data_IF_952431150388
#
_entry.id   IF_952431150388
#
_cell.length_a   1.000
_cell.length_b   1.000
_cell.length_c   1.000
_cell.angle_alpha   90.00
_cell.angle_beta   90.00
_cell.angle_gamma   90.00
#
_symmetry.space_group_name_H-M   'P 1'
#
loop_
_entity.id
_entity.type
_entity.pdbx_description
1 polymer ?
#
# COMPACT_ATOMS: atom_id res chain seq x y z
N UNK A 1 11.04 -4.79 36.11
CA UNK A 1 9.95 -4.13 35.81
C UNK A 1 9.15 -2.84 36.13
N UNK A 2 9.51 -2.59 37.39
CA UNK A 2 9.18 -1.51 37.77
C UNK A 2 10.81 -0.46 38.08
N UNK A 3 11.35 -1.44 38.14
CA UNK A 3 12.98 -0.35 38.20
C UNK A 3 13.35 -0.10 36.64
N UNK A 4 13.26 -1.10 35.78
CA UNK A 4 13.64 -0.40 34.08
C UNK A 4 13.07 0.86 34.14
N UNK A 5 11.54 0.90 34.22
CA UNK A 5 11.25 2.29 33.60
C UNK A 5 11.51 3.69 34.68
N UNK A 6 11.85 4.08 35.38
CA UNK A 6 12.72 4.28 36.45
C UNK A 6 13.78 4.75 36.03
N UNK A 7 15.07 3.99 35.64
CA UNK A 7 16.24 3.62 35.09
C UNK A 7 15.72 4.48 33.84
N UNK A 8 15.16 4.34 33.03
CA UNK A 8 15.04 5.32 31.71
C UNK A 8 14.37 6.68 31.79
N UNK A 9 13.76 6.72 33.09
CA UNK A 9 13.12 8.07 33.15
C UNK A 9 14.60 8.99 34.30
N UNK A 10 15.10 8.48 34.74
CA UNK A 10 16.24 8.83 35.46
C UNK A 10 17.64 9.36 33.97
N UNK A 11 17.70 8.30 33.29
CA UNK A 11 18.38 8.73 31.69
C UNK A 11 17.99 9.91 30.97
N UNK A 12 16.83 9.94 30.64
CA UNK A 12 16.26 11.38 30.10
C UNK A 12 16.63 12.26 30.71
N UNK A 13 15.94 12.75 31.64
CA UNK A 13 16.12 13.47 33.01
C UNK A 13 17.33 13.79 32.96
N UNK A 14 18.70 13.25 33.17
CA UNK A 14 19.92 13.46 33.31
C UNK A 14 20.56 14.01 31.95
N UNK A 15 20.25 13.40 30.65
CA UNK A 15 20.35 13.89 29.37
C UNK A 15 19.81 15.26 29.19
N UNK A 16 18.40 15.92 29.65
CA UNK A 16 17.95 17.04 29.49
C UNK A 16 18.64 18.13 30.09
N UNK A 17 19.03 17.49 31.49
CA UNK A 17 20.18 18.86 32.44
C UNK A 17 21.08 18.94 31.92
N UNK A 18 22.01 17.56 31.11
CA UNK A 18 23.34 18.79 30.76
C UNK A 18 23.04 19.12 29.19
N UNK A 19 22.52 19.12 28.80
CA UNK A 19 21.97 20.49 27.50
C UNK A 19 21.46 21.49 27.80
N UNK A 20 21.19 21.69 28.62
CA UNK A 20 20.18 23.36 28.86
C UNK A 20 21.55 24.21 29.90
N UNK A 21 22.58 24.05 29.61
CA UNK A 21 23.38 25.35 29.78
C UNK A 21 23.87 25.91 29.35
N UNK A 22 23.58 25.92 27.65
CA UNK A 22 23.84 27.00 26.95
C UNK A 22 22.92 27.03 25.37
N UNK A 23 22.26 28.00 25.36
CA UNK A 23 20.91 27.95 24.41
C UNK A 23 19.62 27.65 25.40
N UNK A 24 19.21 28.43 25.48
CA UNK A 24 17.96 29.13 25.25
C UNK A 24 16.49 27.73 25.78
N UNK A 25 15.46 28.82 26.51
CA UNK A 25 14.11 28.19 27.12
C UNK A 25 13.24 27.30 25.59
N UNK A 26 13.39 28.21 24.19
CA UNK A 26 12.96 27.70 23.34
C UNK A 26 13.38 25.95 23.42
N UNK A 27 15.02 25.69 23.65
CA UNK A 27 14.86 24.04 23.18
C UNK A 27 14.56 23.38 24.42
N UNK A 28 13.87 23.78 25.59
CA UNK A 28 13.28 23.15 26.86
C UNK A 28 12.01 23.41 26.60
N UNK A 29 11.13 24.19 25.62
CA UNK A 29 10.06 23.87 25.72
C UNK A 29 9.60 23.11 24.23
N UNK A 30 10.68 22.81 23.66
CA UNK A 30 10.57 21.93 22.32
C UNK A 30 10.43 20.37 23.19
N UNK A 31 11.84 20.48 23.80
CA UNK A 31 12.01 18.74 25.03
C UNK A 31 10.37 18.99 25.46
N UNK A 32 10.24 19.77 25.96
CA UNK A 32 8.70 19.36 27.10
C UNK A 32 7.57 19.50 26.29
N UNK A 33 7.13 19.69 25.00
CA UNK A 33 6.66 19.52 24.21
C UNK A 33 6.35 18.05 23.23
N UNK A 34 8.15 17.86 23.16
CA UNK A 34 8.25 16.50 22.45
C UNK A 34 8.05 15.65 23.39
N UNK A 35 8.48 15.77 25.13
CA UNK A 35 8.07 14.62 25.75
C UNK A 35 7.18 14.37 26.22
N UNK A 36 5.77 15.92 26.12
CA UNK A 36 4.64 15.26 26.70
C UNK A 36 3.96 14.76 25.29
N UNK A 37 4.28 14.43 23.88
CA UNK A 37 3.50 14.44 22.69
C UNK A 37 3.98 12.93 22.98
N UNK A 38 5.50 12.92 23.76
CA UNK A 38 5.82 11.31 24.15
C UNK A 38 4.51 10.05 24.93
N UNK A 39 4.04 10.68 26.00
CA UNK A 39 3.64 10.51 26.94
C UNK A 39 2.18 10.32 26.61
N UNK A 40 1.67 11.37 25.99
CA UNK A 40 0.13 11.52 24.95
C UNK A 40 0.03 10.30 24.40
N UNK A 41 0.84 10.13 23.60
CA UNK A 41 1.08 9.01 22.79
C UNK A 41 1.65 7.34 23.29
N UNK A 42 2.11 7.22 24.26
CA UNK A 42 2.60 6.43 25.31
C UNK A 42 1.31 5.72 26.11
N UNK A 43 0.44 7.01 27.07
CA UNK A 43 -0.04 6.87 27.87
C UNK A 43 -1.56 7.15 27.63
N UNK A 44 -1.91 8.15 26.91
CA UNK A 44 -3.21 8.61 26.68
C UNK A 44 -3.69 7.54 24.86
N UNK A 45 -2.80 8.01 23.69
CA UNK A 45 -3.36 6.70 22.90
C UNK A 45 -3.85 5.55 22.97
N UNK A 46 -3.39 4.66 24.13
CA UNK A 46 -3.72 3.38 24.33
C UNK A 46 -5.25 3.59 24.90
N UNK A 47 -6.21 5.00 25.58
CA UNK A 47 -6.72 5.01 25.99
C UNK A 47 -8.43 5.28 25.20
N UNK A 48 -7.81 6.08 23.84
CA UNK A 48 -8.39 5.92 22.72
C UNK A 48 -8.75 4.93 22.15
N UNK A 49 -9.53 3.81 21.63
CA UNK A 49 -9.43 2.96 21.06
C UNK A 49 -10.63 3.09 19.76
N UNK A 50 -11.52 3.58 20.23
CA UNK A 50 -12.37 4.55 19.30
C UNK A 50 -11.99 5.28 18.04
N UNK A 51 -10.91 5.99 18.44
CA UNK A 51 -9.84 6.36 17.19
C UNK A 51 -9.13 5.94 16.09
N UNK A 52 -8.42 4.73 17.01
CA UNK A 52 -7.65 3.61 16.71
C UNK A 52 -8.07 2.65 15.34
N UNK A 53 -9.53 2.28 16.00
CA UNK A 53 -10.02 1.53 15.45
C UNK A 53 -11.05 2.59 13.65
N UNK A 54 -11.36 3.62 14.01
CA UNK A 54 -11.42 4.62 12.88
C UNK A 54 -10.04 5.22 11.77
N UNK A 55 -9.04 4.60 12.53
CA UNK A 55 -7.54 4.65 11.50
C UNK A 55 -7.79 3.22 11.00
N UNK A 56 -7.59 2.12 11.48
CA UNK A 56 -7.45 0.98 11.05
C UNK A 56 -8.69 0.62 10.02
N UNK A 57 -10.11 1.03 10.46
CA UNK A 57 -11.48 0.83 9.25
C UNK A 57 -10.48 2.12 7.98
N UNK A 58 -10.28 3.50 8.03
CA UNK A 58 -9.67 3.72 6.73
C UNK A 58 -8.41 3.17 6.02
N UNK A 59 -7.63 2.54 6.91
CA UNK A 59 -6.57 1.82 6.47
C UNK A 59 -7.11 0.35 5.28
N UNK A 60 -8.33 -0.02 6.19
CA UNK A 60 -8.78 -1.31 5.44
C UNK A 60 -9.52 -0.30 3.68
N UNK A 61 -9.73 0.31 4.25
CA UNK A 61 -10.69 1.24 2.86
C UNK A 61 -9.99 1.22 1.79
N UNK A 62 -8.29 1.93 2.31
CA UNK A 62 -7.51 2.36 1.45
C UNK A 62 -6.61 0.78 0.91
N UNK A 63 -6.59 -0.22 1.39
CA UNK A 63 -6.11 -1.45 0.88
C UNK A 63 -7.14 -1.93 0.02
N UNK A 64 -8.08 -2.17 0.25
CA UNK A 64 -9.82 -2.27 -0.39
C UNK A 64 -9.32 -1.71 -2.29
N UNK A 65 -9.08 -0.49 -1.99
CA UNK A 65 -9.02 0.51 -2.97
C UNK A 65 -8.16 -0.09 -4.12
N UNK A 66 -6.59 0.03 -3.46
CA UNK A 66 -5.40 -0.39 -4.48
C UNK A 66 -6.27 -1.84 -4.95
N UNK A 67 -7.10 -2.65 -4.09
CA UNK A 67 -6.95 -4.19 -4.60
C UNK A 67 -7.62 -4.18 -5.82
N UNK A 68 -8.82 -3.18 -5.54
CA UNK A 68 -9.69 -2.91 -6.80
C UNK A 68 -9.20 -2.71 -7.86
N UNK A 69 -7.96 -1.19 -7.81
CA UNK A 69 -7.25 -1.31 -9.02
C UNK A 69 -6.36 -2.14 -9.26
N UNK A 70 -5.71 -3.08 -8.60
CA UNK A 70 -5.13 -4.34 -9.04
C UNK A 70 -5.48 -5.50 -9.71
N UNK A 71 -6.79 -5.72 -9.11
CA UNK A 71 -8.13 -6.34 -10.26
C UNK A 71 -8.35 -5.54 -11.47
N UNK A 72 -8.38 -4.62 -11.56
CA UNK A 72 -9.06 -3.65 -12.95
C UNK A 72 -7.44 -3.74 -13.87
N UNK A 73 -6.10 -3.96 -13.52
CA UNK A 73 -4.94 -3.84 -13.78
C UNK A 73 -4.74 -5.62 -14.53
N UNK A 74 -5.87 -6.46 -14.02
CA UNK A 74 -5.48 -7.75 -14.69
C UNK A 74 -4.51 -8.85 -14.06
N UNK A 75 -3.81 -8.10 -12.92
CA UNK A 75 -3.44 -8.83 -11.56
C UNK A 75 -3.34 -9.94 -11.08
N UNK A 76 -5.37 -10.33 -11.15
CA UNK A 76 -5.72 -11.65 -10.89
C UNK A 76 -5.45 -12.59 -11.75
N UNK A 77 -5.41 -12.05 -13.31
CA UNK A 77 -5.16 -13.13 -14.61
C UNK A 77 -3.55 -13.66 -14.60
N UNK A 78 -2.65 -13.12 -14.21
CA UNK A 78 -2.08 -13.48 -13.85
C UNK A 78 -1.02 -14.07 -11.96
N UNK A 79 -1.63 -13.26 -11.56
CA UNK A 79 -0.97 -13.83 -10.27
C UNK A 79 -2.45 -13.89 -8.90
N UNK A 80 -3.34 -14.95 -9.76
CA UNK A 80 -4.57 -15.61 -9.17
C UNK A 80 -4.14 -15.79 -7.30
N UNK A 81 -3.27 -16.61 -7.13
CA UNK A 81 -3.44 -17.21 -5.68
C UNK A 81 -2.48 -16.06 -4.82
N UNK A 82 -1.63 -15.23 -5.47
CA UNK A 82 -1.65 -14.29 -4.22
C UNK A 82 -3.09 -12.88 -4.37
N UNK A 83 -3.63 -12.70 -5.35
CA UNK A 83 -4.93 -12.16 -5.00
C UNK A 83 -5.89 -12.72 -4.19
N UNK A 84 -5.67 -13.73 -4.77
CA UNK A 84 -6.84 -14.39 -3.27
C UNK A 84 -6.40 -14.87 -1.92
N UNK A 85 -4.93 -14.69 -1.97
CA UNK A 85 -4.55 -14.61 -0.46
C UNK A 85 -4.75 -12.99 0.27
N UNK A 86 -4.77 -12.35 -0.39
CA UNK A 86 -4.83 -10.62 -0.42
C UNK A 86 -6.10 -10.71 0.04
N UNK A 87 -7.13 -10.95 -0.51
CA UNK A 87 -8.83 -10.49 -0.25
C UNK A 87 -9.30 -11.63 0.61
N UNK A 88 -8.68 -12.82 0.79
CA UNK A 88 -8.95 -13.81 2.37
C UNK A 88 -8.12 -12.72 3.80
N UNK A 89 -6.77 -12.08 3.54
CA UNK A 89 -6.46 -11.40 4.57
C UNK A 89 -7.14 -10.30 4.97
N UNK A 90 -7.54 -9.49 4.01
CA UNK A 90 -8.78 -8.53 4.16
C UNK A 90 -9.77 -8.46 4.27
N UNK A 91 -10.29 -9.42 4.21
CA UNK A 91 -11.61 -9.85 5.07
C UNK A 91 -11.79 -10.51 6.45
N UNK A 92 -10.21 -11.28 6.55
CA UNK A 92 -9.99 -11.14 7.69
C UNK A 92 -9.94 -10.01 8.85
N UNK A 93 -8.77 -9.56 8.35
CA UNK A 93 -8.45 -7.95 8.98
C UNK A 93 -10.21 -7.43 9.28
N UNK A 94 -10.93 -7.25 8.34
CA UNK A 94 -12.60 -6.12 8.34
C UNK A 94 -13.40 -6.85 9.12
N UNK A 95 -13.39 -8.24 9.51
CA UNK A 95 -14.09 -9.51 10.57
C UNK A 95 -13.08 -8.75 11.76
N UNK A 96 -12.24 -8.97 12.01
CA UNK A 96 -11.21 -8.43 13.30
C UNK A 96 -11.89 -7.09 13.56
N UNK A 97 -11.54 -6.31 12.74
CA UNK A 97 -11.46 -4.50 13.10
C UNK A 97 -13.20 -4.65 13.63
N UNK A 98 -14.26 -5.28 12.94
CA UNK A 98 -15.92 -5.13 13.59
C UNK A 98 -16.13 -6.32 14.63
N UNK A 99 -14.81 -6.83 15.14
CA UNK A 99 -14.92 -7.83 16.47
C UNK A 99 -14.80 -6.55 17.62
N UNK A 100 -13.35 -5.90 17.12
CA UNK A 100 -12.87 -4.98 18.05
C UNK A 100 -13.92 -4.17 18.59
N UNK A 101 -14.84 -3.32 17.38
CA UNK A 101 -15.58 -2.28 17.72
C UNK A 101 -16.85 -2.47 18.18
N UNK A 102 -17.43 -3.93 18.27
CA UNK A 102 -18.57 -4.65 18.87
C UNK A 102 -17.88 -4.64 20.43
N UNK A 103 -16.43 -5.23 21.04
CA UNK A 103 -15.97 -5.55 21.79
C UNK A 103 -15.89 -4.49 22.67
N UNK A 104 -15.54 -3.38 21.99
CA UNK A 104 -15.81 -1.92 22.69
C UNK A 104 -16.95 -1.20 23.19
N UNK A 105 -17.77 -1.53 21.91
CA UNK A 105 -19.39 -1.38 22.37
C UNK A 105 -19.87 -2.43 23.87
N UNK A 106 -19.48 -3.33 23.68
CA UNK A 106 -19.99 -4.30 24.85
C UNK A 106 -19.35 -4.36 25.87
N UNK A 107 -18.39 -3.66 26.27
CA UNK A 107 -18.18 -3.22 27.60
C UNK A 107 -18.64 -2.17 28.66
N UNK A 108 -19.59 -3.65 29.26
CA UNK A 108 -20.16 -3.11 30.58
C UNK A 108 -19.97 -3.05 31.77
N UNK A 109 -20.26 -2.18 32.75
CA UNK A 109 -19.48 -1.66 34.27
C UNK A 109 -18.71 -2.77 34.58
N UNK A 110 -17.40 -2.35 34.68
CA UNK A 110 -16.07 -2.94 35.12
C UNK A 110 -15.45 -2.23 35.83
N UNK A 111 -14.78 -2.59 37.11
CA UNK A 111 -13.83 -1.73 37.90
C UNK A 111 -13.14 -1.05 36.53
N UNK A 112 -12.30 0.25 37.14
CA UNK A 112 -12.26 1.63 36.69
C UNK A 112 -10.71 1.27 35.88
N UNK A 113 -10.20 0.03 36.69
CA UNK A 113 -8.61 -0.36 36.58
C UNK A 113 -8.78 -1.41 35.68
N UNK A 114 -9.64 -2.64 35.40
CA UNK A 114 -10.17 -3.56 34.63
C UNK A 114 -10.44 -3.05 32.95
N UNK A 115 -11.75 -1.58 33.30
CA UNK A 115 -11.57 -1.21 32.02
C UNK A 115 -10.84 -0.43 31.16
N UNK A 116 -9.62 -0.14 32.53
CA UNK A 116 -8.62 0.69 31.19
C UNK A 116 -7.60 -0.41 30.87
N UNK A 117 -7.23 -1.53 31.61
CA UNK A 117 -6.79 -2.83 30.92
C UNK A 117 -7.15 -3.29 29.88
N UNK A 118 -8.64 -3.31 29.38
CA UNK A 118 -9.33 -3.79 28.30
C UNK A 118 -8.87 -2.86 27.14
N UNK A 119 -9.35 -1.20 27.53
CA UNK A 119 -9.14 -0.55 26.29
C UNK A 119 -7.71 -0.34 26.01
N UNK A 120 -6.58 -0.68 26.95
CA UNK A 120 -5.48 -1.18 26.57
C UNK A 120 -4.65 -2.13 25.48
N UNK A 121 -5.89 -3.47 25.73
CA UNK A 121 -5.95 -4.72 25.05
C UNK A 121 -6.58 -4.38 23.59
N UNK A 122 -7.61 -3.73 23.31
CA UNK A 122 -8.19 -3.65 22.32
C UNK A 122 -7.28 -2.76 21.55
N UNK A 123 -6.42 -1.60 22.10
CA UNK A 123 -5.66 -0.74 21.65
C UNK A 123 -4.31 -1.31 20.74
N UNK A 124 -3.93 -2.11 21.91
CA UNK A 124 -2.99 -3.02 21.18
C UNK A 124 -3.46 -3.95 20.02
N UNK A 125 -4.69 -4.55 20.07
CA UNK A 125 -5.02 -5.63 19.35
C UNK A 125 -4.95 -4.84 17.75
N UNK A 126 -6.12 -3.34 17.88
CA UNK A 126 -5.69 -2.70 17.02
C UNK A 126 -5.10 -2.12 16.35
N UNK A 127 -3.18 -1.93 16.77
CA UNK A 127 -2.16 -1.30 16.65
C UNK A 127 -1.77 -2.67 15.52
N UNK A 128 -1.60 -3.91 16.11
CA UNK A 128 -1.26 -5.27 15.27
C UNK A 128 -1.73 -5.27 14.04
N UNK A 129 -3.37 -5.58 13.94
CA UNK A 129 -3.87 -5.20 13.06
C UNK A 129 -3.81 -4.06 11.99
N UNK A 130 -3.59 -3.20 12.33
CA UNK A 130 -3.40 -2.07 11.65
C UNK A 130 -2.13 -2.39 11.16
N UNK A 131 -0.96 -2.96 11.43
CA UNK A 131 0.62 -2.95 10.96
C UNK A 131 0.00 -4.29 9.93
N UNK A 132 -0.81 -5.00 10.31
CA UNK A 132 -0.93 -6.13 9.21
C UNK A 132 -1.47 -5.40 7.71
N UNK A 133 -2.46 -4.36 7.86
CA UNK A 133 -3.29 -3.78 6.95
C UNK A 133 -1.79 -2.92 6.45
N UNK A 134 -1.33 -2.81 6.72
CA UNK A 134 0.28 -2.03 5.92
C UNK A 134 0.62 -3.03 5.49
N UNK A 135 1.13 -3.36 6.02
CA UNK A 135 2.11 -4.93 4.81
C UNK A 135 1.70 -4.97 3.52
N UNK A 136 -0.03 -5.54 3.31
CA UNK A 136 -0.73 -6.01 2.87
C UNK A 136 -0.83 -4.74 1.41
N UNK A 137 -0.97 -3.34 2.13
CA UNK A 137 -1.10 -2.47 1.36
C UNK A 137 0.41 -2.38 0.46
N UNK A 138 1.48 -2.68 0.86
CA UNK A 138 2.95 -2.25 0.42
C UNK A 138 3.03 -3.48 -0.65
N UNK A 139 2.97 -4.81 -0.04
CA UNK A 139 2.86 -5.94 -1.04
C UNK A 139 2.10 -5.91 -2.55
N UNK A 140 0.87 -5.27 -2.06
CA UNK A 140 0.05 -4.72 -3.54
C UNK A 140 0.53 -3.95 -4.17
N UNK A 141 0.96 -2.58 -3.44
CA UNK A 141 1.64 -2.05 -4.50
C UNK A 141 2.65 -2.00 -5.17
N UNK A 142 3.67 -2.76 -4.77
CA UNK A 142 4.97 -3.29 -5.46
C UNK A 142 4.53 -4.54 -6.45
N UNK A 143 3.54 -5.30 -6.13
CA UNK A 143 3.33 -5.99 -7.23
C UNK A 143 2.45 -5.56 -8.74
N UNK A 144 1.77 -4.51 -8.08
CA UNK A 144 1.12 -3.42 -9.24
C UNK A 144 2.10 -2.49 -10.09
N UNK A 145 3.69 -2.13 -9.28
CA UNK A 145 4.06 -1.47 -10.06
C UNK A 145 4.93 -2.48 -10.48
N UNK A 146 5.54 -4.04 -9.81
CA UNK A 146 6.34 -4.82 -10.88
C UNK A 146 5.61 -5.02 -12.92
N UNK A 147 3.95 -5.03 -12.13
CA UNK A 147 3.44 -5.16 -13.57
C UNK A 147 2.92 -4.58 -14.49
N UNK A 148 2.99 -3.28 -14.07
CA UNK A 148 3.19 -2.05 -14.88
C UNK A 148 4.34 -1.82 -15.50
N UNK A 149 5.14 -2.34 -14.88
CA UNK A 149 6.92 -1.92 -15.27
C UNK A 149 6.72 -3.24 -15.95
N UNK A 150 6.52 -4.57 -16.22
CA UNK A 150 6.69 -5.46 -16.86
C UNK A 150 5.85 -5.56 -18.28
N UNK A 151 4.52 -4.66 -17.92
CA UNK A 151 3.68 -4.13 -19.02
C UNK A 151 4.14 -2.89 -19.93
N UNK A 152 4.93 -2.54 -19.57
CA UNK A 152 6.25 -1.33 -20.49
C UNK A 152 7.04 -2.01 -20.99
N UNK A 153 7.94 -2.91 -20.37
CA UNK A 153 8.96 -3.49 -20.54
C UNK A 153 8.77 -4.73 -22.20
N UNK A 154 7.64 -5.16 -22.14
CA UNK A 154 6.82 -6.02 -22.86
C UNK A 154 6.41 -5.19 -24.42
N UNK A 155 5.50 -3.97 -23.83
CA UNK A 155 5.45 -2.62 -25.08
C UNK A 155 6.51 -2.73 -25.87
N UNK A 156 7.91 -2.41 -25.11
CA UNK A 156 9.49 -1.60 -25.84
C UNK A 156 9.39 -3.38 -26.52
N UNK A 157 9.52 -4.04 -26.40
CA UNK A 157 9.60 -5.55 -26.87
C UNK A 157 9.40 -5.73 -28.01
N UNK A 158 8.29 -5.14 -28.09
CA UNK A 158 6.71 -5.33 -29.61
C UNK A 158 7.06 -3.85 -30.54
N UNK A 159 7.40 -3.00 -29.63
CA UNK A 159 7.68 -2.15 -30.66
C UNK A 159 9.35 -2.00 -31.38
N UNK A 160 10.28 -3.36 -30.80
CA UNK A 160 11.31 -3.56 -30.96
C UNK A 160 11.20 -4.49 -32.86
N UNK A 161 10.88 -5.57 -32.03
CA UNK A 161 10.57 -6.39 -32.95
C UNK A 161 9.96 -5.87 -33.98
N UNK A 162 8.77 -4.80 -34.09
CA UNK A 162 8.44 -4.13 -34.93
C UNK A 162 8.80 -3.60 -36.24
N UNK A 163 9.90 -2.78 -35.26
CA UNK A 163 10.97 -2.11 -36.13
C UNK A 163 11.85 -2.96 -36.61
N UNK A 164 12.25 -3.99 -36.08
CA UNK A 164 13.62 -5.41 -37.01
C UNK A 164 12.84 -5.47 -38.06
N UNK A 165 11.53 -6.06 -37.81
CA UNK A 165 10.81 -6.95 -38.67
C UNK A 165 10.88 -5.81 -39.89
N UNK A 166 10.68 -4.73 -39.83
CA UNK A 166 10.31 -3.38 -41.04
C UNK A 166 11.63 -3.33 -41.94
N UNK A 167 13.14 -3.48 -40.43
CA UNK A 167 14.31 -3.35 -41.35
C UNK A 167 14.70 -4.32 -42.12
N UNK A 168 14.12 -5.36 -41.37
CA UNK A 168 14.37 -6.76 -42.22
C UNK A 168 13.95 -7.11 -43.60
N UNK A 169 12.76 -6.32 -43.84
CA UNK A 169 12.20 -6.54 -45.44
C UNK A 169 13.06 -5.85 -45.91
N UNK A 170 14.00 -5.39 -46.15
CA UNK A 170 14.56 -4.42 -47.16
C UNK A 170 14.41 -3.17 -47.71
N UNK A 171 14.95 -2.28 -48.56
CA UNK A 171 14.59 -0.76 -48.98
C UNK A 171 13.34 -0.96 -49.72
N UNK A 172 12.84 0.27 -49.31
CA UNK A 172 10.99 0.03 -50.02
C UNK A 172 11.05 0.04 -51.45
N UNK A 173 12.48 0.41 -52.18
CA UNK A 173 12.98 0.50 -53.20
C UNK A 173 12.18 -0.75 -53.83
N UNK A 174 12.45 -1.88 -53.47
CA UNK A 174 12.25 -3.34 -53.65
C UNK A 174 10.67 -3.57 -53.74
N UNK A 175 9.80 -3.02 -52.63
CA UNK A 175 8.34 -3.46 -52.45
C UNK A 175 7.32 -2.79 -53.59
N UNK A 176 8.06 -1.48 -54.21
CA UNK A 176 7.87 -0.89 -55.11
C UNK A 176 7.69 -1.50 -56.67
N UNK A 177 8.81 -2.10 -56.98
CA UNK A 177 8.98 -2.87 -58.25
C UNK A 177 8.01 -4.45 -58.06
N UNK A 178 8.14 -4.62 -56.59
CA UNK A 178 7.09 -6.05 -57.06
C UNK A 178 5.69 -5.56 -57.14
N UNK A 179 5.24 -4.81 -56.32
CA UNK A 179 3.62 -3.97 -56.84
C UNK A 179 3.40 -3.81 -58.33
N UNK A 180 4.49 -2.74 -58.98
CA UNK A 180 4.51 -2.29 -60.37
C UNK A 180 4.61 -3.44 -61.29
N UNK A 181 5.80 -4.44 -60.94
CA UNK A 181 5.48 -6.25 -61.67
C UNK A 181 4.22 -6.94 -61.39
N UNK A 182 3.75 -6.65 -60.86
CA UNK A 182 1.88 -7.11 -60.56
C UNK A 182 0.99 -6.59 -61.10
N UNK A 183 1.43 -4.70 -60.85
CA UNK A 183 0.58 -4.13 -62.00
C UNK A 183 0.33 -3.97 -63.61
N UNK A 184 1.40 -4.92 -63.73
CA UNK A 184 1.56 -5.06 -65.63
C UNK A 184 1.10 -6.49 -65.97
N UNK A 185 0.55 -7.22 -65.10
CA UNK A 185 -0.08 -8.63 -65.57
C UNK A 185 -1.48 -8.69 -65.88
N UNK A 186 -2.43 -7.52 -65.36
CA UNK A 186 -4.30 -7.44 -65.58
C UNK A 186 -3.93 -7.06 -66.36
N UNK A 187 -3.90 -7.60 -67.88
CA UNK A 187 -4.55 -6.64 -69.01
C UNK A 187 -5.31 -8.16 -69.33
N UNK A 188 -6.53 -8.06 -69.81
CA UNK A 188 -7.51 -8.43 -70.23
C UNK A 188 -8.36 -10.07 -70.19
N UNK A 189 -9.52 -9.23 -69.55
CA UNK A 189 -11.22 -9.67 -70.13
C UNK A 189 -12.15 -8.65 -69.92
N UNK A 190 -12.85 -8.52 -71.21
CA UNK A 190 -13.30 -8.95 -71.89
C UNK A 190 -14.58 -8.90 -71.53
N UNK A 191 -15.59 -7.47 -71.98
CA UNK A 191 -16.73 -7.47 -71.56
C UNK A 191 -17.42 -8.01 -73.17
N UNK A 192 -18.75 -8.92 -73.04
CA UNK A 192 -19.62 -8.72 -73.83
C UNK A 192 -20.35 -7.83 -74.37
N UNK A 193 -20.46 -7.59 -75.38
CA UNK A 193 -21.75 -6.32 -75.77
C UNK A 193 -23.00 -7.17 -75.58
N UNK A 194 -24.44 -6.67 -75.53
CA UNK A 194 -25.41 -7.42 -75.54
C UNK A 194 -26.31 -7.79 -76.97
#
# INVERSE_FOLDING_TARGET
MREDLFQIFSFTAATVISLSNIHSHVVDYLALIIAFGFLARYFLAPLFPGARIRVLQKALEEAESILRLALSESLRDRLPHFVLQVELDLLYAKRFASGLQSDLLRAKKVSWKEWLAFLRGISLKAVRCQWQVKELQIALSLALEAERQRRYNESIRDKQAAISSLISMGPISDQRTAIQATGRTSTRTGYPPM
#
